data_IF_872888136641
#
_entry.id   IF_872888136641
#
_cell.length_a   1.000
_cell.length_b   1.000
_cell.length_c   1.000
_cell.angle_alpha   90.00
_cell.angle_beta   90.00
_cell.angle_gamma   90.00
#
_symmetry.space_group_name_H-M   'P 1'
#
loop_
_entity.id
_entity.type
_entity.pdbx_description
1 polymer ?
#
# COMPACT_ATOMS: atom_id res chain seq x y z
N UNK A 1 -60.73 8.31 10.85
CA UNK A 1 -60.92 9.69 11.20
C UNK A 1 -59.96 10.66 10.14
N UNK A 2 -60.98 11.19 8.93
CA UNK A 2 -59.62 12.25 8.20
C UNK A 2 -59.29 13.48 8.69
N UNK A 3 -58.57 13.85 8.63
CA UNK A 3 -58.31 15.17 8.14
C UNK A 3 -57.41 16.04 7.24
N UNK A 4 -57.38 15.90 6.07
CA UNK A 4 -57.17 16.80 4.55
C UNK A 4 -56.92 18.37 4.61
N UNK A 5 -56.18 19.06 4.62
CA UNK A 5 -56.81 20.28 3.92
C UNK A 5 -55.19 20.48 3.20
N UNK A 6 -54.97 20.32 2.05
CA UNK A 6 -55.48 21.70 0.80
C UNK A 6 -53.75 22.60 0.84
N UNK A 7 -53.37 22.89 -0.22
CA UNK A 7 -54.32 22.82 -1.84
C UNK A 7 -52.81 23.38 -2.53
N UNK A 8 -52.99 23.21 -4.09
CA UNK A 8 -53.18 24.25 -5.17
C UNK A 8 -52.36 23.61 -6.32
N UNK A 9 -52.86 23.33 -7.53
CA UNK A 9 -52.74 22.74 -8.79
C UNK A 9 -53.51 24.33 -9.66
N UNK A 10 -53.17 24.67 -10.94
CA UNK A 10 -53.02 23.95 -12.16
C UNK A 10 -51.77 23.99 -13.66
N UNK A 11 -51.65 23.30 -14.43
CA UNK A 11 -52.30 23.23 -15.60
C UNK A 11 -51.29 24.24 -16.55
N UNK A 12 -50.69 23.60 -18.09
CA UNK A 12 -51.29 23.33 -19.14
C UNK A 12 -50.49 22.91 -20.28
N UNK A 13 -51.04 21.50 -20.83
CA UNK A 13 -51.21 20.93 -21.96
C UNK A 13 -49.65 21.05 -22.80
N UNK A 14 -49.30 19.96 -22.83
CA UNK A 14 -49.75 19.33 -24.83
C UNK A 14 -48.70 19.82 -25.81
N UNK A 15 -47.92 19.09 -26.86
CA UNK A 15 -48.28 18.43 -27.71
C UNK A 15 -47.04 17.21 -28.65
N UNK A 16 -48.02 16.38 -29.38
CA UNK A 16 -47.59 15.17 -29.71
C UNK A 16 -46.72 15.00 -30.96
N UNK A 17 -45.95 14.25 -31.24
CA UNK A 17 -46.01 13.45 -32.68
C UNK A 17 -45.20 12.27 -32.77
N UNK A 18 -45.75 10.85 -33.20
CA UNK A 18 -45.47 9.62 -33.29
C UNK A 18 -44.88 9.57 -34.87
N UNK A 19 -43.93 8.48 -35.13
CA UNK A 19 -43.42 7.64 -35.36
C UNK A 19 -42.32 6.94 -35.71
N UNK A 20 -42.07 5.49 -35.67
CA UNK A 20 -42.49 4.73 -36.04
C UNK A 20 -42.10 3.01 -35.89
N UNK A 21 -42.64 2.12 -35.60
CA UNK A 21 -42.69 0.93 -35.34
C UNK A 21 -41.78 -0.06 -36.41
N UNK A 22 -41.07 -1.15 -36.13
CA UNK A 22 -41.63 -2.70 -36.14
C UNK A 22 -40.42 -3.73 -35.79
N UNK A 23 -40.95 -4.55 -34.55
CA UNK A 23 -40.99 -6.10 -35.13
C UNK A 23 -40.13 -6.75 -35.37
N UNK A 24 -39.90 -7.84 -34.09
CA UNK A 24 -40.35 -9.32 -34.99
C UNK A 24 -40.24 -9.72 -32.68
N UNK A 25 -41.32 -11.13 -33.07
CA UNK A 25 -41.96 -11.69 -32.09
C UNK A 25 -41.47 -12.83 -31.85
N UNK A 26 -41.72 -13.66 -30.72
CA UNK A 26 -42.13 -15.17 -30.58
C UNK A 26 -40.87 -15.97 -30.43
N UNK A 27 -40.91 -17.28 -29.16
CA UNK A 27 -42.19 -17.81 -28.82
C UNK A 27 -41.96 -17.90 -27.11
N UNK A 28 -42.58 -17.58 -26.35
CA UNK A 28 -43.64 -18.63 -25.74
C UNK A 28 -43.08 -19.85 -25.26
N UNK A 29 -43.57 -20.25 -23.50
CA UNK A 29 -43.89 -21.21 -22.72
C UNK A 29 -42.82 -22.41 -22.53
N UNK A 30 -42.19 -22.86 -21.56
CA UNK A 30 -43.35 -23.51 -20.33
C UNK A 30 -42.99 -23.67 -19.03
N UNK A 31 -43.89 -23.65 -17.90
CA UNK A 31 -43.67 -23.94 -16.59
C UNK A 31 -43.64 -25.17 -16.80
N UNK A 32 -42.49 -25.80 -15.13
CA UNK A 32 -42.77 -26.05 -13.90
C UNK A 32 -41.90 -26.09 -12.19
N UNK A 33 -42.71 -25.96 -11.74
CA UNK A 33 -42.05 -25.95 -10.56
C UNK A 33 -42.33 -27.50 -10.01
N UNK A 34 -41.44 -28.38 -9.70
CA UNK A 34 -41.64 -29.05 -8.07
C UNK A 34 -40.50 -29.15 -7.29
N UNK A 35 -41.15 -29.70 -6.29
CA UNK A 35 -40.15 -29.84 -4.88
C UNK A 35 -39.82 -30.75 -4.34
N UNK A 36 -38.26 -30.84 -3.87
CA UNK A 36 -37.86 -31.52 -2.55
C UNK A 36 -37.68 -33.57 -2.99
N UNK A 37 -36.64 -34.11 -2.48
CA UNK A 37 -36.35 -34.22 -0.82
C UNK A 37 -35.23 -34.78 -0.81
N UNK A 38 -33.94 -34.45 0.27
CA UNK A 38 -33.27 -35.20 0.83
C UNK A 38 -32.76 -36.72 1.45
N UNK A 39 -31.44 -37.26 1.26
CA UNK A 39 -31.40 -37.87 1.81
C UNK A 39 -29.64 -38.20 1.44
N UNK A 40 -28.82 -37.94 2.21
CA UNK A 40 -28.05 -38.84 3.06
C UNK A 40 -27.05 -39.86 2.55
N UNK A 41 -25.53 -40.35 2.62
CA UNK A 41 -24.78 -40.22 3.62
C UNK A 41 -23.48 -40.72 3.41
N UNK A 42 -22.73 -40.28 4.15
CA UNK A 42 -21.36 -41.22 4.52
C UNK A 42 -20.14 -41.44 3.80
N UNK A 43 -19.21 -40.85 3.86
CA UNK A 43 -17.46 -40.89 3.53
C UNK A 43 -16.97 -43.02 4.26
N UNK A 44 -15.86 -42.90 4.15
CA UNK A 44 -14.49 -42.32 3.94
C UNK A 44 -13.40 -43.47 3.83
N UNK A 45 -12.51 -42.97 3.57
CA UNK A 45 -10.91 -43.76 3.76
C UNK A 45 -10.17 -44.05 2.53
N UNK A 46 -8.72 -44.02 2.69
CA UNK A 46 -7.80 -44.13 3.93
C UNK A 46 -6.55 -43.89 3.03
N UNK A 47 -5.49 -43.31 2.95
CA UNK A 47 -3.81 -43.70 3.31
C UNK A 47 -3.20 -44.05 1.96
N UNK A 48 -1.67 -43.26 1.72
CA UNK A 48 -0.78 -43.48 2.62
C UNK A 48 0.71 -43.10 2.11
N UNK A 49 1.76 -42.84 3.31
CA UNK A 49 3.24 -42.85 2.79
C UNK A 49 4.19 -42.76 1.50
N UNK A 50 5.10 -42.41 1.46
CA UNK A 50 6.38 -41.63 2.55
C UNK A 50 7.56 -41.99 0.98
N UNK A 51 9.21 -41.22 1.76
CA UNK A 51 10.07 -41.22 1.16
C UNK A 51 10.82 -40.19 1.11
N UNK A 52 12.43 -39.63 1.61
CA UNK A 52 13.42 -40.54 1.92
C UNK A 52 14.42 -39.43 3.21
N UNK A 53 15.29 -40.03 4.01
CA UNK A 53 15.82 -39.78 4.52
C UNK A 53 17.67 -39.65 3.63
N UNK A 54 18.60 -38.79 3.67
CA UNK A 54 19.45 -39.26 4.36
C UNK A 54 20.62 -37.50 4.23
N UNK A 55 21.47 -37.34 5.53
CA UNK A 55 22.91 -37.03 5.42
C UNK A 55 23.50 -35.66 4.52
N UNK A 56 24.10 -34.57 5.44
CA UNK A 56 25.59 -34.18 5.65
C UNK A 56 26.93 -33.40 4.08
N UNK A 57 26.58 -32.57 4.84
CA UNK A 57 28.22 -32.17 4.37
C UNK A 57 28.50 -30.44 4.28
N UNK A 58 29.02 -29.93 5.54
CA UNK A 58 29.42 -28.60 5.72
C UNK A 58 30.57 -28.07 4.89
N UNK A 59 30.62 -26.79 4.72
CA UNK A 59 31.89 -25.75 4.00
C UNK A 59 31.70 -24.27 3.96
N UNK A 60 32.57 -24.18 4.63
CA UNK A 60 32.40 -22.38 5.07
C UNK A 60 32.81 -21.65 3.72
N UNK A 61 31.96 -20.53 3.78
CA UNK A 61 32.19 -20.11 2.40
C UNK A 61 32.33 -18.13 3.52
N UNK A 62 33.56 -17.73 3.13
CA UNK A 62 33.63 -15.99 3.36
C UNK A 62 32.48 -15.57 2.74
N UNK A 63 31.90 -14.65 3.30
CA UNK A 63 31.31 -13.53 3.15
C UNK A 63 31.89 -12.24 1.67
N UNK A 64 30.83 -12.16 0.70
CA UNK A 64 31.29 -11.09 -0.49
C UNK A 64 30.79 -9.98 -0.16
N UNK A 65 31.41 -9.05 -0.14
CA UNK A 65 30.66 -7.71 -0.12
C UNK A 65 29.58 -7.26 -1.21
N UNK A 66 28.73 -6.03 -0.68
CA UNK A 66 27.39 -6.08 -1.79
C UNK A 66 27.61 -5.40 -3.11
N UNK A 67 28.36 -5.52 -3.68
CA UNK A 67 29.04 -5.16 -4.90
C UNK A 67 28.96 -5.68 -6.09
N UNK A 68 28.68 -6.98 -6.05
CA UNK A 68 28.70 -7.79 -7.42
C UNK A 68 27.42 -8.41 -7.20
N UNK A 69 26.44 -8.51 -5.95
CA UNK A 69 24.98 -8.72 -6.37
C UNK A 69 24.46 -7.71 -7.91
N UNK A 70 24.84 -7.04 -7.98
CA UNK A 70 24.19 -5.80 -9.38
C UNK A 70 24.34 -6.41 -10.51
N UNK A 71 25.79 -7.03 -10.79
CA UNK A 71 26.36 -7.15 -12.40
C UNK A 71 25.59 -8.60 -12.42
N UNK A 72 25.38 -9.76 -11.31
CA UNK A 72 25.09 -10.47 -11.95
C UNK A 72 23.56 -10.92 -12.03
N UNK A 73 22.52 -9.64 -11.60
CA UNK A 73 21.31 -9.81 -12.25
C UNK A 73 21.36 -9.05 -13.85
N UNK A 74 22.09 -8.39 -14.26
CA UNK A 74 22.33 -7.93 -15.42
C UNK A 74 22.52 -9.18 -17.20
N UNK A 75 23.40 -9.85 -16.34
CA UNK A 75 23.78 -10.65 -17.05
C UNK A 75 22.48 -12.07 -17.78
N UNK A 76 21.58 -12.14 -16.57
CA UNK A 76 20.95 -12.94 -16.50
C UNK A 76 19.60 -12.52 -18.17
N UNK A 77 19.30 -11.14 -18.25
CA UNK A 77 18.28 -11.14 -19.01
C UNK A 77 18.81 -10.72 -20.23
N UNK A 78 20.26 -10.89 -20.71
CA UNK A 78 20.72 -10.79 -21.93
C UNK A 78 20.69 -11.72 -22.98
N UNK A 79 20.45 -13.19 -22.37
CA UNK A 79 20.10 -14.28 -23.48
C UNK A 79 18.41 -14.83 -23.48
N UNK A 80 17.64 -13.96 -23.31
CA UNK A 80 16.27 -14.14 -24.19
C UNK A 80 15.99 -13.45 -25.52
N UNK A 81 16.68 -13.99 -26.48
CA UNK A 81 16.59 -13.14 -27.90
C UNK A 81 16.76 -14.16 -29.05
N UNK A 82 16.21 -15.62 -29.25
CA UNK A 82 16.30 -16.24 -30.41
C UNK A 82 15.71 -17.11 -29.88
N UNK A 83 14.76 -17.62 -30.52
CA UNK A 83 14.47 -17.74 -32.09
C UNK A 83 13.03 -18.03 -32.23
N UNK A 84 12.73 -17.44 -33.51
CA UNK A 84 11.49 -17.17 -34.09
C UNK A 84 11.18 -18.36 -35.12
N UNK A 85 9.94 -19.44 -34.77
CA UNK A 85 9.48 -19.87 -35.72
C UNK A 85 8.17 -20.79 -35.34
N UNK A 86 6.93 -20.91 -35.80
CA UNK A 86 5.86 -21.49 -35.42
C UNK A 86 4.54 -21.55 -35.44
N UNK A 87 4.24 -20.61 -36.82
CA UNK A 87 2.58 -20.54 -36.26
C UNK A 87 1.75 -21.94 -36.63
N UNK A 88 1.07 -22.07 -35.55
CA UNK A 88 -0.43 -22.70 -35.09
C UNK A 88 -0.92 -22.73 -33.38
N UNK A 89 -1.71 -21.61 -33.62
CA UNK A 89 -2.44 -21.87 -32.40
C UNK A 89 -3.14 -20.53 -32.17
N UNK A 90 -4.25 -20.16 -33.27
CA UNK A 90 -5.46 -19.49 -33.08
C UNK A 90 -6.13 -20.44 -32.38
N UNK A 91 -7.30 -20.49 -31.83
CA UNK A 91 -8.23 -21.53 -31.21
C UNK A 91 -8.08 -22.10 -30.11
N UNK A 92 -7.86 -21.70 -28.69
CA UNK A 92 -7.87 -22.16 -27.44
C UNK A 92 -8.29 -21.15 -26.70
N UNK A 93 -8.53 -19.93 -26.71
CA UNK A 93 -8.25 -18.52 -25.80
C UNK A 93 -9.80 -18.01 -25.25
N UNK A 94 -10.69 -19.04 -25.36
CA UNK A 94 -12.49 -18.67 -24.61
C UNK A 94 -12.26 -19.89 -23.43
N UNK A 95 -11.56 -19.52 -23.07
CA UNK A 95 -12.02 -20.49 -21.39
C UNK A 95 -11.44 -20.34 -19.54
N UNK A 96 -10.91 -19.20 -19.70
CA UNK A 96 -10.48 -18.62 -18.15
C UNK A 96 -11.03 -17.49 -18.08
N UNK A 97 -12.28 -17.22 -18.13
CA UNK A 97 -13.23 -16.27 -17.42
C UNK A 97 -13.73 -16.26 -15.83
N UNK A 98 -13.44 -17.17 -15.37
CA UNK A 98 -13.56 -17.82 -13.91
C UNK A 98 -12.61 -17.12 -12.86
N UNK A 99 -12.94 -16.50 -12.26
CA UNK A 99 -12.36 -15.98 -11.14
C UNK A 99 -11.04 -14.37 -11.35
N UNK A 100 -11.82 -13.64 -12.03
CA UNK A 100 -11.53 -12.25 -11.67
C UNK A 100 -12.25 -11.62 -11.06
N UNK A 101 -11.01 -10.98 -9.59
CA UNK A 101 -11.50 -9.98 -9.19
C UNK A 101 -12.49 -8.87 -9.36
N UNK A 102 -13.86 -8.59 -8.55
CA UNK A 102 -14.52 -7.42 -8.85
C UNK A 102 -13.33 -6.80 -8.59
N UNK A 103 -12.44 -5.78 -7.87
CA UNK A 103 -11.64 -4.95 -8.22
C UNK A 103 -10.95 -5.02 -9.64
N UNK A 104 -10.02 -5.83 -9.63
CA UNK A 104 -9.60 -6.30 -11.36
C UNK A 104 -10.40 -5.96 -12.25
N UNK A 105 -11.61 -6.65 -12.60
CA UNK A 105 -13.11 -6.13 -13.00
C UNK A 105 -13.35 -4.76 -13.21
N UNK A 106 -13.04 -3.89 -11.94
CA UNK A 106 -13.69 -2.40 -12.24
C UNK A 106 -12.31 -1.39 -12.53
N UNK A 107 -10.89 -1.98 -12.09
CA UNK A 107 -9.75 -1.57 -12.48
C UNK A 107 -9.70 -1.39 -13.99
N UNK A 108 -10.04 -2.94 -14.83
CA UNK A 108 -9.94 -3.30 -16.42
C UNK A 108 -11.15 -2.57 -17.08
N UNK A 109 -12.42 -2.59 -15.98
CA UNK A 109 -13.16 -1.58 -16.76
C UNK A 109 -13.39 -0.23 -17.03
N UNK A 110 -12.84 0.30 -15.88
CA UNK A 110 -12.03 1.98 -15.63
C UNK A 110 -11.10 2.20 -16.89
N UNK A 111 -9.88 1.59 -16.72
CA UNK A 111 -9.33 1.65 -17.97
C UNK A 111 -10.32 1.03 -19.10
N UNK A 112 -10.82 0.53 -19.73
CA UNK A 112 -11.50 -0.41 -20.87
C UNK A 112 -12.75 0.54 -21.15
N UNK A 113 -13.41 1.45 -20.29
CA UNK A 113 -14.37 2.83 -20.77
C UNK A 113 -13.79 3.78 -21.26
N UNK A 114 -13.55 3.76 -22.69
CA UNK A 114 -13.38 4.66 -23.27
C UNK A 114 -13.86 5.01 -24.60
N UNK A 115 -14.86 5.20 -24.89
CA UNK A 115 -15.11 5.61 -26.25
C UNK A 115 -16.66 6.19 -26.64
N UNK A 116 -16.61 7.65 -26.75
CA UNK A 116 -15.63 8.55 -27.65
C UNK A 116 -15.27 9.59 -26.77
N UNK A 117 -14.35 9.88 -26.08
CA UNK A 117 -13.63 10.51 -24.75
C UNK A 117 -12.77 11.47 -25.58
N UNK A 118 -13.01 12.66 -25.79
CA UNK A 118 -12.10 13.49 -26.60
C UNK A 118 -10.24 13.53 -26.19
N UNK A 119 -9.52 13.43 -27.49
CA UNK A 119 -7.82 13.24 -27.39
C UNK A 119 -7.30 13.81 -26.15
N UNK A 120 -7.86 14.79 -25.24
CA UNK A 120 -7.16 15.42 -23.91
C UNK A 120 -7.49 14.43 -23.25
N UNK A 121 -8.60 13.31 -23.06
CA UNK A 121 -8.55 12.68 -22.00
C UNK A 121 -7.50 11.34 -21.91
N UNK A 122 -7.43 11.30 -23.60
CA UNK A 122 -6.15 9.96 -23.31
C UNK A 122 -4.68 10.24 -23.06
N UNK A 123 -4.84 11.81 -22.84
CA UNK A 123 -3.85 12.13 -22.23
C UNK A 123 -3.16 12.62 -20.79
N UNK A 124 -4.58 12.70 -20.40
CA UNK A 124 -4.61 12.38 -18.83
C UNK A 124 -4.49 11.34 -18.04
N UNK A 125 -4.36 9.82 -18.93
CA UNK A 125 -4.88 8.83 -18.23
C UNK A 125 -3.46 7.84 -18.45
N UNK A 126 -2.57 8.45 -19.49
CA UNK A 126 -1.35 7.89 -19.43
C UNK A 126 -0.51 8.34 -18.46
N UNK A 127 -0.69 8.63 -17.09
CA UNK A 127 -0.37 7.71 -15.97
C UNK A 127 -1.06 6.47 -15.64
N UNK A 128 0.05 5.19 -15.85
CA UNK A 128 -0.24 3.97 -15.04
C UNK A 128 -0.27 4.29 -13.95
N UNK A 129 -1.88 3.75 -13.92
CA UNK A 129 -2.59 3.39 -12.13
C UNK A 129 -1.67 2.54 -11.53
N UNK A 130 -1.33 2.49 -10.40
CA UNK A 130 -0.77 1.08 -10.11
C UNK A 130 -1.00 1.05 -8.40
N UNK A 131 -0.93 0.19 -7.69
CA UNK A 131 -0.97 -0.46 -6.37
C UNK A 131 0.33 -0.77 -5.96
N UNK A 132 1.24 0.23 -4.91
CA UNK A 132 2.39 -0.55 -4.22
C UNK A 132 2.73 -1.24 -3.10
N UNK A 133 1.49 -1.47 -2.21
CA UNK A 133 1.31 -2.29 -1.24
C UNK A 133 0.24 -2.23 -0.61
N UNK A 134 -0.12 -3.52 0.23
CA UNK A 134 -1.45 -3.73 0.95
C UNK A 134 -1.81 -5.07 -0.33
N UNK A 135 -2.88 -5.28 0.23
CA UNK A 135 -3.85 -6.83 -0.54
C UNK A 135 -3.79 -6.22 -2.02
N UNK A 136 -3.54 -7.06 -2.44
CA UNK A 136 -3.99 -7.16 -3.84
C UNK A 136 -5.41 -7.54 -4.24
N UNK A 137 -6.14 -6.79 -4.79
CA UNK A 137 -7.69 -6.59 -5.01
C UNK A 137 -8.27 -5.60 -3.39
N UNK A 138 -7.64 -4.85 -3.01
CA UNK A 138 -7.88 -3.71 -1.72
C UNK A 138 -8.67 -2.00 -2.52
N UNK A 139 -8.16 -1.95 -3.64
CA UNK A 139 -8.31 -0.40 -4.82
C UNK A 139 -8.44 -1.01 -5.95
N UNK A 140 -9.20 -0.46 -6.58
CA UNK A 140 -9.48 0.39 -8.04
C UNK A 140 -9.56 1.49 -8.11
N UNK A 141 -9.37 1.64 -9.52
CA UNK A 141 -9.77 3.16 -9.73
C UNK A 141 -11.17 3.51 -10.32
N UNK A 142 -11.89 4.54 -9.99
CA UNK A 142 -13.28 4.86 -9.80
C UNK A 142 -13.52 6.06 -10.72
N UNK A 143 -12.63 6.88 -10.72
CA UNK A 143 -13.67 7.85 -11.91
C UNK A 143 -12.12 9.00 -12.21
N UNK A 144 -12.46 9.88 -12.89
CA UNK A 144 -11.42 11.16 -13.30
C UNK A 144 -10.78 11.56 -11.82
N UNK A 145 -9.39 11.60 -11.59
CA UNK A 145 -8.43 11.57 -10.31
C UNK A 145 -9.23 10.80 -9.22
N UNK A 146 -10.00 9.69 -9.40
CA UNK A 146 -10.38 9.41 -7.58
C UNK A 146 -10.30 7.85 -7.97
N UNK A 147 -10.08 7.21 -6.60
CA UNK A 147 -10.29 5.92 -6.66
C UNK A 147 -10.88 4.95 -5.69
N UNK A 148 -11.69 4.03 -5.81
CA UNK A 148 -12.30 3.43 -4.57
C UNK A 148 -11.04 2.37 -3.63
N UNK A 149 -11.42 2.56 -2.59
CA UNK A 149 -11.09 1.87 -1.46
C UNK A 149 -11.65 0.83 -0.67
N UNK A 150 -11.49 -0.73 -0.85
CA UNK A 150 -12.90 -1.79 -0.05
C UNK A 150 -12.62 -1.19 1.51
N UNK A 151 -13.87 -0.90 1.85
CA UNK A 151 -13.90 -1.35 3.48
C UNK A 151 -13.55 -2.56 3.59
N UNK A 152 -13.18 -3.03 5.20
CA UNK A 152 -13.04 -4.06 5.33
C UNK A 152 -14.49 -4.39 5.93
N UNK A 153 -15.26 -5.42 5.63
CA UNK A 153 -16.58 -6.20 6.26
C UNK A 153 -16.59 -6.46 7.84
N UNK A 154 -15.45 -6.47 8.91
CA UNK A 154 -15.18 -6.62 9.80
C UNK A 154 -14.30 -5.85 10.68
N UNK A 155 -14.31 -4.56 10.21
CA UNK A 155 -13.73 -3.36 10.77
C UNK A 155 -15.27 -2.34 11.05
N UNK A 156 -14.98 -2.08 12.09
CA UNK A 156 -16.25 -0.79 12.53
C UNK A 156 -15.89 0.45 11.42
N UNK A 157 -16.67 1.15 11.07
CA UNK A 157 -16.24 2.25 9.77
C UNK A 157 -15.72 3.37 10.10
N UNK A 158 -14.30 2.82 11.04
CA UNK A 158 -13.09 3.85 11.47
C UNK A 158 -12.32 4.26 10.58
N UNK A 159 -12.48 3.95 9.45
CA UNK A 159 -11.40 4.38 7.96
C UNK A 159 -12.10 5.64 7.91
N UNK A 160 -13.46 5.34 7.22
CA UNK A 160 -14.31 6.60 6.78
C UNK A 160 -14.76 7.55 7.80
N UNK A 161 -14.98 7.67 8.91
CA UNK A 161 -15.32 8.45 10.06
C UNK A 161 -13.45 9.14 9.93
N UNK A 162 -12.75 8.67 10.06
CA UNK A 162 -11.26 9.33 10.63
C UNK A 162 -11.35 10.39 8.86
N UNK A 163 -11.53 10.05 7.85
CA UNK A 163 -10.91 10.60 6.49
C UNK A 163 -12.20 11.89 6.92
N UNK A 164 -13.64 11.72 7.28
CA UNK A 164 -14.39 12.27 7.39
C UNK A 164 -14.22 14.07 8.41
N UNK A 165 -13.90 12.83 10.30
CA UNK A 165 -12.73 13.82 10.90
C UNK A 165 -12.33 15.08 10.21
N UNK A 166 -11.22 14.27 9.93
CA UNK A 166 -9.67 14.84 9.18
C UNK A 166 -10.23 16.46 8.13
N UNK A 167 -10.95 15.87 7.17
CA UNK A 167 -11.43 16.80 6.63
C UNK A 167 -12.11 18.15 6.51
N UNK A 168 -12.70 18.16 7.76
CA UNK A 168 -13.51 18.70 8.89
C UNK A 168 -12.13 19.86 9.14
N UNK A 169 -11.40 19.37 9.34
CA UNK A 169 -10.13 20.30 10.02
C UNK A 169 -9.03 20.86 9.06
N UNK A 170 -9.81 22.23 8.58
CA UNK A 170 -8.51 22.84 7.83
C UNK A 170 -6.89 22.94 7.47
N UNK A 171 -6.38 22.66 8.82
CA UNK A 171 -4.61 22.49 8.92
C UNK A 171 -4.48 20.82 8.68
N UNK A 172 -5.89 19.78 8.87
CA UNK A 172 -5.04 18.66 8.49
C UNK A 172 -5.62 18.43 7.01
N UNK A 173 -6.95 18.74 6.57
CA UNK A 173 -7.12 18.16 5.05
C UNK A 173 -5.82 18.31 3.81
N UNK A 174 -5.06 19.12 3.92
CA UNK A 174 -4.15 18.82 3.35
C UNK A 174 -3.18 17.93 2.81
N UNK A 175 -3.16 17.50 4.55
CA UNK A 175 -2.21 15.86 4.83
C UNK A 175 -2.68 14.78 4.17
N UNK A 176 -3.58 14.30 3.91
CA UNK A 176 -4.42 13.37 3.66
C UNK A 176 -5.08 13.60 2.31
N UNK A 177 -5.47 12.39 1.73
CA UNK A 177 -6.00 12.01 0.53
C UNK A 177 -7.67 12.83 0.71
N UNK A 178 -7.84 13.53 -0.09
CA UNK A 178 -8.92 13.96 0.26
C UNK A 178 -10.47 12.67 -0.02
N UNK A 179 -11.33 12.70 0.87
CA UNK A 179 -12.32 11.65 1.03
C UNK A 179 -13.63 12.56 0.31
N UNK A 180 -14.47 11.64 -0.54
CA UNK A 180 -15.33 12.00 -1.57
C UNK A 180 -17.02 11.66 -1.01
N UNK A 181 -16.66 10.45 -0.75
CA UNK A 181 -17.85 9.38 -0.37
C UNK A 181 -17.50 8.02 -0.31
N UNK A 182 -18.72 7.51 0.41
CA UNK A 182 -18.88 5.91 0.25
C UNK A 182 -20.07 5.58 -0.64
N UNK A 183 -19.36 4.31 -1.11
CA UNK A 183 -19.77 3.48 -2.29
C UNK A 183 -20.34 2.16 -2.36
N UNK A 184 -21.41 2.03 -2.28
CA UNK A 184 -22.01 0.77 -2.53
C UNK A 184 -21.96 -0.13 -3.85
N UNK A 185 -20.88 -0.91 -4.33
CA UNK A 185 -21.22 -1.28 -5.58
C UNK A 185 -21.14 -3.37 -5.10
N UNK A 186 -22.30 -3.58 -5.63
CA UNK A 186 -22.21 -5.40 -5.72
C UNK A 186 -22.55 -6.00 -4.62
N UNK A 187 -22.95 -5.17 -3.71
CA UNK A 187 -23.13 -5.55 -2.31
C UNK A 187 -21.77 -5.43 -1.47
N UNK A 188 -21.12 -5.11 -2.05
CA UNK A 188 -19.30 -4.53 -1.18
C UNK A 188 -19.42 -2.84 -1.22
N UNK A 189 -18.57 -2.44 0.15
CA UNK A 189 -18.89 -1.15 0.36
C UNK A 189 -17.32 -1.05 0.43
N UNK A 190 -17.18 0.43 -0.44
CA UNK A 190 -16.31 1.31 -0.68
C UNK A 190 -15.99 2.95 -0.36
N UNK A 191 -14.88 3.02 -0.07
CA UNK A 191 -14.11 4.85 0.59
C UNK A 191 -14.38 5.27 -1.28
N UNK A 192 -14.67 6.28 -1.50
CA UNK A 192 -13.83 7.02 -2.47
C UNK A 192 -13.11 7.82 -2.34
N UNK A 193 -11.78 8.17 -2.73
CA UNK A 193 -10.66 8.97 -2.25
C UNK A 193 -9.67 9.42 -3.44
N UNK A 194 -9.39 10.69 -3.17
CA UNK A 194 -8.36 11.23 -4.37
C UNK A 194 -7.52 10.08 -4.42
N UNK A 195 -6.99 10.01 -6.10
CA UNK A 195 -6.05 9.20 -7.15
C UNK A 195 -4.85 10.45 -6.49
N UNK A 196 -3.89 10.05 -5.19
CA UNK A 196 -2.91 10.59 -5.46
C UNK A 196 -1.59 10.63 -6.56
N UNK A 197 -1.99 9.75 -7.16
CA UNK A 197 -1.25 9.74 -8.43
C UNK A 197 -0.66 10.51 -9.45
N UNK A 198 -2.50 11.02 -9.25
CA UNK A 198 -3.01 11.94 -10.41
C UNK A 198 -2.12 13.29 -10.90
N UNK A 199 -1.88 13.59 -12.02
CA UNK A 199 -1.15 14.82 -12.12
C UNK A 199 0.46 14.55 -12.00
N UNK A 200 0.92 13.36 -11.65
CA UNK A 200 2.50 13.20 -11.22
C UNK A 200 2.73 12.69 -12.83
N UNK A 201 3.92 12.81 -13.33
CA UNK A 201 4.54 12.24 -14.33
C UNK A 201 6.26 11.70 -14.40
N UNK A 202 5.75 9.81 -14.48
CA UNK A 202 6.51 8.82 -14.48
C UNK A 202 7.07 9.34 -12.71
N UNK A 203 6.10 9.18 -11.70
CA UNK A 203 7.00 9.51 -10.32
C UNK A 203 7.53 8.34 -9.86
N UNK A 204 8.71 8.79 -8.95
CA UNK A 204 9.07 7.78 -7.84
C UNK A 204 8.21 8.16 -6.56
N UNK A 205 7.89 7.32 -6.11
CA UNK A 205 7.14 6.89 -4.87
C UNK A 205 7.50 5.65 -4.12
N UNK A 206 7.16 6.17 -2.59
CA UNK A 206 7.67 5.24 -1.66
C UNK A 206 6.36 5.04 -0.70
N UNK A 207 6.16 4.07 -0.28
CA UNK A 207 5.02 3.88 0.99
C UNK A 207 5.98 3.62 2.43
N UNK A 208 5.83 4.37 3.42
CA UNK A 208 6.18 4.31 4.72
C UNK A 208 5.51 4.10 5.77
N UNK A 209 5.54 2.66 6.28
CA UNK A 209 4.20 2.41 7.29
C UNK A 209 5.47 3.45 8.67
N UNK A 210 4.34 3.88 9.29
CA UNK A 210 4.79 4.77 10.31
C UNK A 210 4.41 4.10 12.10
N UNK A 211 5.27 4.27 12.75
CA UNK A 211 4.78 3.79 14.30
C UNK A 211 6.29 3.19 14.51
N UNK A 212 6.46 2.66 16.10
CA UNK A 212 7.33 2.13 16.76
C UNK A 212 6.28 0.82 16.72
N UNK A 213 5.27 0.77 16.81
CA UNK A 213 3.90 -0.33 17.29
C UNK A 213 3.04 -0.47 15.91
N UNK A 214 2.78 -1.29 15.60
CA UNK A 214 1.92 -1.77 14.25
C UNK A 214 0.41 -2.73 14.54
N UNK A 215 0.38 -2.94 15.87
CA UNK A 215 -0.67 -3.77 16.51
C UNK A 215 -1.33 -2.97 16.84
N UNK A 216 -2.45 -2.93 17.68
CA UNK A 216 -3.90 -2.33 18.75
C UNK A 216 -3.89 -3.32 19.77
N UNK A 217 -3.83 -2.43 20.73
CA UNK A 217 -3.57 -2.66 22.35
C UNK A 217 -5.20 -4.39 22.35
N UNK A 218 -6.15 -4.07 21.91
CA UNK A 218 -7.08 -5.09 22.38
C UNK A 218 -6.52 -6.54 21.03
N UNK A 219 -5.75 -6.08 19.99
CA UNK A 219 -5.22 -7.67 19.58
C UNK A 219 -4.31 -7.98 20.07
N UNK A 220 -3.69 -7.52 21.25
CA UNK A 220 -2.77 -8.30 21.73
C UNK A 220 -2.94 -9.36 22.73
N UNK A 221 -4.58 -9.76 23.30
CA UNK A 221 -5.51 -10.48 23.73
C UNK A 221 -5.90 -11.62 23.16
N UNK A 222 -5.90 -11.65 21.59
CA UNK A 222 -6.51 -11.97 20.50
C UNK A 222 -5.21 -13.67 20.31
N UNK A 223 -5.71 -14.50 20.88
CA UNK A 223 -4.81 -15.73 20.97
C UNK A 223 -4.81 -16.42 19.55
N UNK A 224 -5.88 -16.39 18.67
CA UNK A 224 -6.19 -16.85 17.24
C UNK A 224 -4.81 -17.38 16.22
N UNK A 225 -4.28 -18.76 16.37
CA UNK A 225 -3.33 -18.84 15.70
C UNK A 225 -3.79 -18.58 13.84
N UNK A 226 -3.08 -18.13 12.79
CA UNK A 226 -3.45 -18.32 11.43
C UNK A 226 -2.42 -19.00 10.87
N UNK A 227 -2.84 -19.92 9.93
CA UNK A 227 -1.67 -20.58 9.15
C UNK A 227 -1.13 -19.65 7.99
N UNK A 228 -1.80 -18.14 7.26
CA UNK A 228 -1.44 -17.70 6.21
C UNK A 228 -0.37 -16.75 6.94
N UNK A 229 -0.24 -16.08 7.89
CA UNK A 229 0.96 -15.02 8.52
C UNK A 229 2.48 -16.56 8.90
N UNK A 230 1.93 -17.86 9.12
CA UNK A 230 3.15 -18.11 9.49
C UNK A 230 3.91 -18.75 8.25
N UNK A 231 3.09 -18.65 7.17
CA UNK A 231 3.69 -19.15 5.57
C UNK A 231 4.49 -17.84 5.80
N UNK A 232 3.96 -16.47 5.97
CA UNK A 232 4.76 -15.21 5.50
C UNK A 232 5.73 -15.19 6.37
N UNK A 233 5.85 -15.85 7.44
CA UNK A 233 6.93 -15.55 8.28
C UNK A 233 8.26 -16.38 8.09
N UNK A 234 7.90 -17.65 7.79
CA UNK A 234 8.76 -18.61 6.81
C UNK A 234 9.46 -18.47 5.74
N UNK A 235 8.47 -17.48 5.00
CA UNK A 235 9.11 -16.95 3.87
C UNK A 235 10.30 -15.99 4.13
N UNK A 236 10.26 -15.18 4.87
CA UNK A 236 11.16 -14.59 5.58
C UNK A 236 12.13 -14.58 6.07
N UNK A 237 11.71 -15.42 7.32
CA UNK A 237 12.69 -16.00 7.80
C UNK A 237 12.40 -18.06 8.54
N UNK A 238 13.12 -18.99 7.96
CA UNK A 238 12.21 -19.68 8.28
C UNK A 238 12.46 -20.47 9.72
N UNK A 239 13.52 -19.70 10.41
CA UNK A 239 14.19 -20.23 11.58
C UNK A 239 13.27 -19.62 12.92
N UNK A 240 12.83 -18.60 12.65
CA UNK A 240 11.86 -17.53 13.29
C UNK A 240 10.92 -18.20 14.13
N UNK A 241 9.88 -18.69 13.26
CA UNK A 241 8.75 -19.79 14.57
C UNK A 241 9.50 -20.45 15.19
N UNK A 242 8.78 -20.47 16.39
CA UNK A 242 8.86 -21.97 17.53
C UNK A 242 9.33 -23.25 17.05
N UNK A 243 9.26 -24.00 17.64
CA UNK A 243 9.12 -25.68 17.00
C UNK A 243 7.47 -25.87 17.39
N UNK A 244 7.00 -24.96 18.34
CA UNK A 244 5.39 -25.73 18.58
C UNK A 244 4.76 -24.57 17.39
N UNK A 245 4.97 -23.21 16.71
CA UNK A 245 4.65 -22.91 15.96
C UNK A 245 4.90 -23.54 14.54
N UNK A 246 5.98 -24.04 14.12
CA UNK A 246 6.59 -25.12 12.74
C UNK A 246 5.45 -26.38 12.94
N UNK A 247 5.20 -26.87 14.49
CA UNK A 247 4.37 -28.13 14.46
C UNK A 247 3.14 -27.96 13.58
N UNK A 248 2.43 -26.87 14.44
CA UNK A 248 1.16 -26.23 14.18
C UNK A 248 0.61 -25.46 12.96
N UNK A 249 2.09 -25.07 12.29
CA UNK A 249 1.72 -24.75 10.94
C UNK A 249 1.48 -23.20 11.45
N UNK A 250 0.77 -22.31 12.20
CA UNK A 250 0.06 -21.11 12.10
C UNK A 250 1.35 -20.57 13.40
N UNK A 251 0.53 -19.27 13.61
CA UNK A 251 1.29 -18.35 14.74
C UNK A 251 -0.11 -17.23 14.64
N UNK A 252 -0.31 -16.72 15.77
CA UNK A 252 -0.98 -15.73 16.09
C UNK A 252 -0.61 -14.36 15.52
N UNK A 253 -1.38 -13.12 14.98
CA UNK A 253 -1.51 -11.68 15.05
C UNK A 253 -0.21 -10.80 15.12
N UNK A 254 -0.85 -11.13 16.75
CA UNK A 254 0.12 -10.26 17.39
C UNK A 254 1.64 -11.11 17.17
N UNK A 255 2.08 -12.19 17.71
CA UNK A 255 3.54 -12.54 16.93
C UNK A 255 4.23 -12.29 15.76
N UNK A 256 3.41 -12.57 14.78
CA UNK A 256 3.77 -12.31 13.16
C UNK A 256 4.04 -10.44 13.26
N UNK A 257 3.49 -9.95 14.06
CA UNK A 257 3.28 -8.72 13.88
C UNK A 257 4.42 -8.14 15.04
N UNK A 258 5.02 -8.73 15.64
CA UNK A 258 6.26 -8.38 16.54
C UNK A 258 7.18 -8.95 15.88
N UNK A 259 7.12 -9.85 15.50
CA UNK A 259 8.61 -10.41 14.96
C UNK A 259 8.66 -9.91 13.45
N UNK A 260 7.56 -8.93 12.46
CA UNK A 260 7.55 -8.29 11.49
C UNK A 260 8.51 -6.80 11.66
N UNK A 261 8.36 -6.39 13.41
CA UNK A 261 8.05 -4.95 13.65
C UNK A 261 10.39 -5.28 14.18
N UNK A 262 10.20 -6.57 14.57
CA UNK A 262 11.95 -7.16 14.74
C UNK A 262 12.73 -7.17 13.54
N UNK A 263 12.45 -7.62 12.42
CA UNK A 263 12.95 -7.89 10.86
C UNK A 263 12.86 -6.71 10.67
N UNK A 264 12.46 -5.57 10.82
CA UNK A 264 12.32 -4.30 10.16
C UNK A 264 12.99 -3.19 11.25
N UNK A 265 13.09 -1.75 10.38
CA UNK A 265 13.15 -0.82 11.45
C UNK A 265 12.07 -0.16 11.88
N UNK A 266 10.90 -0.61 12.30
CA UNK A 266 10.22 -0.44 12.90
C UNK A 266 10.33 -0.17 14.68
N UNK A 267 10.70 -1.02 14.69
CA UNK A 267 10.97 -1.01 16.61
C UNK A 267 12.50 0.07 17.24
N UNK A 268 13.21 0.40 16.08
CA UNK A 268 14.35 1.11 15.94
C UNK A 268 14.15 2.51 15.74
N UNK A 269 13.37 3.32 14.52
CA UNK A 269 13.61 4.42 13.28
C UNK A 269 11.80 4.81 14.02
N UNK A 270 10.98 3.80 14.34
CA UNK A 270 9.63 4.24 14.28
C UNK A 270 8.87 4.54 12.77
N UNK A 271 9.69 3.72 11.97
CA UNK A 271 9.12 3.90 10.87
C UNK A 271 9.81 2.52 9.83
N UNK A 272 8.98 1.76 9.33
CA UNK A 272 9.68 0.89 7.61
C UNK A 272 9.38 0.91 6.45
N UNK A 273 9.79 0.89 5.53
CA UNK A 273 9.71 0.99 4.33
C UNK A 273 8.91 -0.16 3.49
N UNK A 274 7.76 -0.14 2.95
CA UNK A 274 6.79 -0.98 3.00
C UNK A 274 7.13 -1.58 1.36
N UNK A 275 7.02 -0.46 0.45
CA UNK A 275 7.58 -0.66 -0.61
C UNK A 275 7.86 0.46 -1.45
N UNK A 276 8.62 0.74 -2.54
CA UNK A 276 9.45 1.76 -2.76
C UNK A 276 9.40 1.78 -4.97
N UNK A 277 8.98 2.76 -5.42
CA UNK A 277 9.16 2.81 -6.99
C UNK A 277 10.22 3.86 -7.08
N UNK A 278 11.36 3.48 -8.13
CA UNK A 278 11.68 4.55 -8.69
C UNK A 278 11.49 4.60 -10.56
N UNK A 279 11.83 5.58 -10.90
CA UNK A 279 11.59 5.91 -12.23
C UNK A 279 12.47 4.93 -13.50
N UNK A 280 11.45 4.40 -14.57
CA UNK A 280 11.70 3.14 -15.10
C UNK A 280 12.43 2.25 -14.80
N UNK A 281 11.94 1.66 -13.74
CA UNK A 281 11.98 0.66 -12.84
C UNK A 281 10.95 -0.15 -12.15
N UNK A 282 10.62 -1.32 -12.28
CA UNK A 282 9.67 -1.95 -11.60
C UNK A 282 9.66 -1.32 -10.06
N UNK A 283 8.25 -1.45 -8.82
CA UNK A 283 8.31 -1.16 -7.43
C UNK A 283 8.87 -2.59 -7.13
N UNK A 284 9.78 -2.16 -5.84
CA UNK A 284 10.23 -3.10 -5.23
C UNK A 284 9.74 -2.79 -4.08
N UNK A 285 9.23 -4.56 -3.84
CA UNK A 285 8.52 -4.50 -2.25
C UNK A 285 8.98 -5.90 -1.45
N UNK A 286 10.23 -6.13 -1.63
CA UNK A 286 11.15 -6.92 -0.96
C UNK A 286 11.94 -6.12 0.35
N UNK A 287 11.31 -5.60 0.69
CA UNK A 287 12.26 -4.39 1.81
C UNK A 287 11.89 -4.83 3.26
N UNK A 288 11.36 -6.02 3.50
CA UNK A 288 10.59 -6.46 4.53
C UNK A 288 12.56 -6.64 5.96
N UNK A 289 13.38 -6.82 4.84
CA UNK A 289 14.66 -6.93 5.84
C UNK A 289 15.34 -5.39 5.98
N UNK A 290 14.74 -4.57 5.42
CA UNK A 290 15.58 -3.35 5.54
C UNK A 290 15.72 -2.20 6.99
N UNK A 291 16.52 -2.89 7.92
CA UNK A 291 16.55 -2.71 9.73
C UNK A 291 17.36 -2.04 10.06
N UNK A 292 18.81 -1.93 9.87
CA UNK A 292 19.73 -1.14 10.41
C UNK A 292 19.77 0.40 9.75
N UNK A 293 20.25 1.16 10.44
CA UNK A 293 19.92 2.74 10.28
C UNK A 293 20.49 2.66 9.15
N UNK A 294 22.10 2.56 8.50
CA UNK A 294 22.46 2.53 7.72
C UNK A 294 21.73 1.86 6.00
N UNK A 295 21.13 0.77 6.26
CA UNK A 295 20.44 0.12 4.68
C UNK A 295 18.77 1.32 4.97
N UNK A 296 18.29 1.66 6.10
CA UNK A 296 17.69 2.80 5.54
C UNK A 296 17.87 3.92 5.20
N UNK A 297 18.89 4.36 5.53
CA UNK A 297 19.65 5.66 4.85
C UNK A 297 20.07 5.32 3.24
N UNK A 298 20.61 4.39 3.58
CA UNK A 298 21.07 4.07 1.61
C UNK A 298 19.54 3.85 1.02
N UNK A 299 18.51 3.16 1.49
CA UNK A 299 17.13 3.16 0.77
C UNK A 299 16.75 4.71 0.48
N UNK A 300 16.68 5.20 1.04
CA UNK A 300 15.95 6.78 0.98
C UNK A 300 16.86 7.81 0.44
N UNK A 301 18.34 7.26 0.40
CA UNK A 301 19.51 8.04 -0.13
C UNK A 301 18.72 7.44 -2.22
N UNK A 302 18.57 6.34 -2.01
CA UNK A 302 18.56 5.70 -3.50
C UNK A 302 17.04 6.29 -3.79
N UNK A 303 16.04 6.31 -3.05
CA UNK A 303 14.79 7.16 -3.44
C UNK A 303 15.06 8.51 -3.67
N UNK A 304 15.63 9.17 -3.21
CA UNK A 304 15.95 10.41 -3.61
C UNK A 304 16.64 10.89 -5.13
N UNK A 305 17.71 9.39 -5.45
CA UNK A 305 18.47 9.79 -6.35
C UNK A 305 19.44 11.07 -6.79
N UNK A 306 20.04 11.74 -5.18
CA UNK A 306 20.82 12.61 -5.02
C UNK A 306 20.29 13.63 -5.64
N UNK A 307 18.68 14.40 -5.67
CA UNK A 307 17.91 15.22 -6.16
C UNK A 307 18.16 15.97 -4.69
N UNK A 308 18.48 17.36 -4.34
CA UNK A 308 18.79 17.96 -3.76
C UNK A 308 17.53 19.02 -3.51
N UNK A 309 17.12 19.20 -5.02
CA UNK A 309 15.29 20.05 -4.74
C UNK A 309 14.14 19.26 -4.42
N UNK A 310 14.29 18.19 -4.52
CA UNK A 310 13.35 17.09 -4.06
C UNK A 310 13.55 16.92 -2.45
N UNK A 311 14.51 17.26 -1.75
CA UNK A 311 14.97 17.23 -0.17
C UNK A 311 14.60 17.68 0.46
N UNK A 312 14.84 18.71 -0.05
CA UNK A 312 14.29 19.60 0.74
C UNK A 312 13.07 20.23 0.32
N UNK A 313 12.35 20.46 -0.47
CA UNK A 313 10.78 20.17 -0.87
C UNK A 313 10.35 19.16 0.07
N UNK A 314 10.57 17.89 0.50
CA UNK A 314 10.11 17.09 1.30
C UNK A 314 10.44 17.35 2.49
N UNK A 315 11.60 17.97 3.02
CA UNK A 315 11.51 18.13 4.44
C UNK A 315 10.84 19.01 4.83
N UNK A 316 11.11 20.08 4.22
CA UNK A 316 9.44 21.25 4.44
C UNK A 316 8.65 20.53 4.87
N UNK A 317 7.90 20.14 3.73
CA UNK A 317 6.92 19.33 3.68
C UNK A 317 6.43 18.75 4.88
N UNK A 318 7.90 17.27 5.32
CA UNK A 318 7.80 16.50 6.16
C UNK A 318 7.62 17.15 7.53
N UNK A 319 8.41 18.77 8.02
CA UNK A 319 8.17 19.49 9.07
C UNK A 319 7.12 20.12 8.65
N UNK A 320 6.58 20.62 8.20
CA UNK A 320 4.92 20.89 8.02
C UNK A 320 3.71 20.39 8.40
N UNK A 321 4.03 19.02 8.05
CA UNK A 321 3.10 17.76 8.51
C UNK A 321 3.51 17.31 9.71
N UNK A 322 4.25 17.03 10.25
CA UNK A 322 4.61 16.81 11.81
C UNK A 322 4.35 18.04 13.14
N UNK A 323 4.41 19.37 12.16
CA UNK A 323 3.71 20.03 13.06
C UNK A 323 2.23 20.66 13.45
N UNK A 324 2.16 20.23 11.90
CA UNK A 324 0.32 20.17 11.95
C UNK A 324 -0.44 19.22 12.61
N UNK A 325 0.16 17.92 12.86
CA UNK A 325 -0.28 16.80 14.02
C UNK A 325 0.56 17.48 15.36
N UNK A 326 1.28 18.07 15.90
CA UNK A 326 1.51 18.16 16.92
C UNK A 326 0.36 19.34 17.93
N UNK A 327 -0.09 19.82 16.87
CA UNK A 327 -0.76 20.84 17.32
C UNK A 327 -2.82 20.42 16.76
N UNK A 328 -2.54 19.06 16.56
CA UNK A 328 -4.25 19.11 16.26
C UNK A 328 -4.47 18.01 17.37
N UNK A 329 -6.04 18.75 18.33
CA UNK A 329 -6.75 17.74 19.15
C UNK A 329 -6.83 16.59 18.94
N UNK A 330 -7.58 15.84 17.21
CA UNK A 330 -7.89 14.69 16.68
C UNK A 330 -6.18 13.83 17.24
N UNK A 331 -5.41 13.98 16.44
CA UNK A 331 -4.18 12.95 16.68
C UNK A 331 -4.05 13.31 18.56
N UNK A 332 -3.91 14.05 19.58
CA UNK A 332 -3.82 13.95 20.69
C UNK A 332 -4.31 13.17 21.44
N UNK A 333 -5.65 12.58 20.63
CA UNK A 333 -6.87 12.02 20.89
C UNK A 333 -6.82 10.77 20.41
N UNK A 334 -6.07 10.19 19.33
CA UNK A 334 -6.36 9.03 18.71
C UNK A 334 -5.24 8.34 18.54
N UNK A 335 -5.32 7.10 18.89
CA UNK A 335 -3.55 6.21 18.64
C UNK A 335 -4.30 5.68 17.14
N UNK A 336 -2.67 6.06 16.65
CA UNK A 336 -3.01 5.95 14.42
C UNK A 336 -2.38 4.82 14.64
N UNK A 337 -2.97 3.82 14.53
CA UNK A 337 -1.66 2.19 14.22
C UNK A 337 -1.89 1.95 12.42
N UNK A 338 -0.74 1.62 12.44
CA UNK A 338 -0.86 1.02 10.76
C UNK A 338 -0.51 1.79 9.69
N UNK A 339 -1.21 2.90 10.02
CA UNK A 339 -0.89 4.21 8.57
C UNK A 339 0.70 4.33 8.05
N UNK A 340 0.68 5.12 6.89
CA UNK A 340 1.75 4.91 6.52
C UNK A 340 1.99 6.68 5.84
N UNK A 341 2.94 6.71 5.58
CA UNK A 341 3.52 8.40 4.63
C UNK A 341 3.50 7.58 3.34
N UNK A 342 2.87 8.28 2.18
CA UNK A 342 2.67 7.70 0.85
C UNK A 342 3.35 9.24 0.44
N UNK A 343 5.14 9.02 0.24
CA UNK A 343 5.57 10.19 -0.39
C UNK A 343 5.84 9.67 -1.99
N UNK A 344 5.40 10.65 -2.79
CA UNK A 344 5.47 11.24 -4.44
C UNK A 344 5.93 12.47 -4.97
N UNK A 345 6.96 11.74 -5.57
CA UNK A 345 7.79 13.06 -6.65
C UNK A 345 7.69 13.17 -7.90
N UNK A 346 8.04 14.22 -9.03
CA UNK A 346 8.47 14.04 -9.90
C UNK A 346 9.27 15.24 -10.17
N UNK A 347 9.69 15.64 -11.30
CA UNK A 347 10.20 15.99 -11.86
C UNK A 347 10.40 18.00 -11.43
N UNK A 348 9.12 17.53 -11.04
CA UNK A 348 8.51 19.07 -10.89
C UNK A 348 7.17 19.15 -9.22
N UNK A 349 6.96 18.23 -9.10
CA UNK A 349 6.45 17.99 -7.86
C UNK A 349 6.60 16.88 -6.63
N UNK A 350 6.31 17.42 -5.64
CA UNK A 350 6.92 16.61 -4.74
C UNK A 350 5.24 16.56 -3.49
N UNK A 351 5.10 15.76 -3.10
CA UNK A 351 3.39 15.44 -2.56
C UNK A 351 3.81 14.23 -1.39
N UNK A 352 3.37 14.62 -0.13
CA UNK A 352 3.32 13.56 1.31
C UNK A 352 2.05 13.71 1.50
N UNK A 353 1.53 12.71 2.01
CA UNK A 353 -0.13 12.56 2.41
C UNK A 353 0.26 11.13 3.85
N UNK A 354 -0.43 11.56 4.68
CA UNK A 354 -0.89 10.30 5.47
C UNK A 354 -2.43 9.63 5.04
N UNK A 355 -1.57 8.11 4.56
CA UNK A 355 -3.39 6.69 4.47
C UNK A 355 -3.01 5.89 5.38
N UNK A 356 -4.22 5.36 5.02
CA UNK A 356 -4.48 3.88 5.48
C UNK A 356 -4.99 4.14 7.01
N UNK A 357 -6.48 4.63 7.46
CA UNK A 357 -6.31 4.67 8.43
C UNK A 357 -7.26 3.84 9.28
N UNK A 358 -7.39 2.61 8.75
CA UNK A 358 -8.37 1.71 9.21
C UNK A 358 -7.73 1.01 11.07
N UNK A 359 -6.71 0.88 11.33
CA UNK A 359 -6.68 1.48 12.80
C UNK A 359 -6.31 2.73 13.56
N UNK A 360 -7.05 3.77 13.11
CA UNK A 360 -6.73 4.96 13.76
C UNK A 360 -7.97 4.90 14.76
N UNK A 361 -7.52 4.91 16.31
CA UNK A 361 -8.85 4.34 17.25
C UNK A 361 -9.06 5.70 18.05
N UNK A 362 -10.11 6.21 18.50
CA UNK A 362 -10.45 7.74 19.27
C UNK A 362 -9.62 6.49 20.95
N UNK A 363 -8.80 7.87 21.50
CA UNK A 363 -8.67 6.97 22.67
C UNK A 363 -9.74 6.90 23.59
N UNK A 364 -9.45 6.07 25.02
CA UNK A 364 -10.88 5.82 26.02
C UNK A 364 -10.74 7.75 26.20
N UNK A 365 -11.91 8.24 26.98
CA UNK A 365 -11.78 9.58 27.83
C UNK A 365 -10.89 10.17 28.63
N UNK A 366 -10.34 11.66 28.60
CA UNK A 366 -9.23 11.97 29.47
C UNK A 366 -8.19 11.18 28.58
N UNK A 367 -7.75 10.09 28.21
CA UNK A 367 -6.89 9.66 27.70
C UNK A 367 -5.92 10.93 26.10
N UNK A 368 -4.72 10.40 26.23
CA UNK A 368 -4.02 11.53 25.80
C UNK A 368 -2.69 10.77 25.14
N UNK A 369 -2.38 10.68 23.99
CA UNK A 369 -0.65 10.67 23.45
C UNK A 369 -0.01 11.95 22.67
N UNK A 370 1.42 11.90 22.85
CA UNK A 370 2.32 12.40 22.12
C UNK A 370 3.21 12.27 20.96
N UNK A 371 2.47 10.57 20.70
CA UNK A 371 3.04 9.93 19.69
C UNK A 371 4.61 9.48 19.49
N UNK A 372 5.43 10.25 20.54
CA UNK A 372 6.73 9.96 21.15
C UNK A 372 7.06 9.17 21.85
N UNK A 373 6.16 9.33 23.05
CA UNK A 373 6.73 8.48 24.23
C UNK A 373 7.16 7.15 23.76
N UNK A 374 7.90 6.25 24.44
CA UNK A 374 7.70 4.85 24.19
C UNK A 374 6.79 4.04 24.84
N UNK A 375 6.45 3.20 23.84
CA UNK A 375 4.82 2.68 23.71
C UNK A 375 5.20 1.30 25.48
N UNK A 376 3.69 1.13 26.17
CA UNK A 376 3.67 0.60 27.56
C UNK A 376 2.29 -0.20 27.11
N UNK A 377 2.27 -1.10 27.54
CA UNK A 377 0.98 -1.61 27.48
C UNK A 377 -0.41 -0.55 28.69
N UNK A 378 -1.28 -0.08 27.96
CA UNK A 378 -2.15 1.18 28.53
C UNK A 378 -2.19 2.09 28.71
N UNK A 379 -0.71 3.17 27.97
CA UNK A 379 -0.51 3.99 27.53
C UNK A 379 -0.95 4.83 26.12
N UNK A 380 -1.00 3.56 25.35
CA UNK A 380 -2.01 3.76 23.94
C UNK A 380 -0.88 4.58 22.93
N UNK A 381 0.77 4.46 23.03
CA UNK A 381 1.34 5.27 22.40
C UNK A 381 1.99 3.94 21.27
N UNK A 382 1.96 4.71 20.24
CA UNK A 382 2.61 4.02 18.77
C UNK A 382 3.69 4.87 18.13
N UNK A 383 4.21 5.74 18.46
CA UNK A 383 5.64 6.39 18.01
C UNK A 383 5.09 6.99 16.49
N UNK A 384 3.86 7.76 16.43
CA UNK A 384 4.00 7.95 14.92
C UNK A 384 5.10 9.67 14.77
N UNK A 385 5.09 10.55 15.48
CA UNK A 385 5.64 11.36 15.80
C UNK A 385 7.27 10.98 15.79
N UNK A 386 7.71 10.14 16.63
CA UNK A 386 8.91 9.60 16.78
C UNK A 386 9.31 9.36 15.49
N UNK A 387 8.78 8.56 14.75
CA UNK A 387 8.94 8.07 12.96
C UNK A 387 8.85 9.10 12.35
N UNK A 388 8.57 10.46 12.46
CA UNK A 388 8.40 11.73 11.77
C UNK A 388 10.03 11.79 12.38
N UNK A 389 10.17 12.35 13.76
CA UNK A 389 11.78 12.78 13.48
C UNK A 389 12.68 12.27 13.24
N UNK A 390 12.31 10.76 13.33
CA UNK A 390 13.77 9.75 12.37
C UNK A 390 13.94 10.17 10.92
N UNK A 391 12.78 9.88 10.60
CA UNK A 391 12.69 9.86 9.00
C UNK A 391 13.36 11.44 8.94
N UNK A 392 12.42 12.53 9.35
CA UNK A 392 13.45 14.17 9.09
C UNK A 392 15.00 14.00 9.63
N UNK A 393 15.82 13.27 10.41
CA UNK A 393 16.58 13.29 10.89
C UNK A 393 17.82 12.65 9.50
N UNK A 394 17.12 11.42 9.35
CA UNK A 394 17.81 10.37 7.90
C UNK A 394 17.88 11.37 6.87
N UNK A 395 16.65 11.94 6.31
CA UNK A 395 16.83 12.78 4.86
C UNK A 395 17.68 14.29 4.77
N UNK A 396 17.45 14.99 6.38
CA UNK A 396 18.62 16.18 6.75
C UNK A 396 19.72 15.66 6.09
N UNK A 397 20.24 14.39 7.03
CA UNK A 397 21.84 13.80 6.74
C UNK A 397 22.27 13.52 5.61
N UNK A 398 21.40 13.60 4.85
CA UNK A 398 21.75 13.64 3.13
C UNK A 398 22.94 14.89 2.46
N UNK A 399 23.72 15.49 3.55
CA UNK A 399 23.63 16.86 3.14
C UNK A 399 24.92 16.69 1.58
N UNK A 400 24.80 17.89 0.59
CA UNK A 400 25.78 17.98 -0.28
C UNK A 400 27.13 18.02 0.09
N UNK A 401 28.50 17.37 -0.30
CA UNK A 401 29.82 16.94 -0.05
C UNK A 401 30.12 18.39 -0.67
N UNK A 402 29.66 19.23 -1.36
CA UNK A 402 30.24 20.65 -1.82
C UNK A 402 29.90 21.64 -1.05
N UNK A 403 29.69 21.37 0.24
CA UNK A 403 29.31 22.30 1.54
C UNK A 403 30.18 22.60 2.33
N UNK A 404 31.72 22.06 2.50
CA UNK A 404 32.42 22.17 3.25
C UNK A 404 33.88 23.00 2.75
N UNK A 405 33.45 24.19 2.11
CA UNK A 405 34.48 25.36 2.05
C UNK A 405 35.25 25.24 3.08
N UNK A 406 36.01 24.56 3.41
CA UNK A 406 37.01 25.04 4.83
C UNK A 406 38.22 25.86 3.62
N UNK A 407 37.38 27.30 4.15
CA UNK A 407 39.09 28.32 3.76
C UNK A 407 39.70 27.96 5.23
N UNK A 408 40.66 26.95 4.98
CA UNK A 408 42.15 26.72 5.97
C UNK A 408 42.59 26.60 4.89
N UNK A 409 43.51 27.79 5.03
CA UNK A 409 44.77 28.17 3.81
C UNK A 409 46.20 27.51 5.10
N UNK A 410 46.49 26.67 4.51
CA UNK A 410 47.92 26.15 4.55
C UNK A 410 48.86 25.87 2.96
N UNK A 411 49.14 26.36 2.60
CA UNK A 411 50.61 26.45 1.66
C UNK A 411 51.70 25.45 2.14
N UNK A 412 51.57 24.67 1.46
CA UNK A 412 52.89 23.07 2.17
C UNK A 412 53.02 22.55 0.32
N UNK A 413 54.26 22.67 -0.01
CA UNK A 413 55.31 22.83 -1.18
C UNK A 413 55.33 21.30 -1.00
N UNK A 414 55.30 20.51 -2.26
CA UNK A 414 55.09 19.53 -2.45
C UNK A 414 57.10 19.11 -2.78
N UNK A 415 57.34 17.93 -2.09
CA UNK A 415 58.85 17.70 -2.23
C UNK A 415 59.28 16.81 -3.83
N UNK A 416 59.93 17.64 -3.89
CA UNK A 416 60.90 17.01 -5.39
C UNK A 416 61.24 15.55 -5.31
N UNK A 417 60.56 14.19 -6.14
CA UNK A 417 61.37 12.95 -6.69
C UNK A 417 62.64 12.99 -7.30
N UNK A 418 63.91 12.87 -6.40
CA UNK A 418 64.98 12.47 -7.08
C UNK A 418 64.68 11.37 -7.43
N UNK A 419 65.08 11.43 -9.17
CA UNK A 419 65.43 10.04 -9.62
C UNK A 419 66.88 9.54 -9.29
N UNK A 420 67.40 8.58 -9.21
CA UNK A 420 68.69 7.65 -9.13
C UNK A 420 68.88 7.00 -10.58
N UNK A 421 69.93 6.90 -10.95
CA UNK A 421 70.20 6.27 -12.57
C UNK A 421 70.66 4.82 -11.42
#
# INVERSE_FOLDING_TARGET
MCVSHIEMVPAVVSLVANKGRDTYSGLIQEFACFKCKHLSASEPEVEDSEIWKSARHGKTIRSPSPHNAFKRWRKANQNKHQDINGAKRCLDSFKNEEEMSLLKFLAINALDLSLPASPVLLKTRSSNWFQLSGHPDSLAPAGPGTVWKKRSSNSDDTERMVYEDLLQDPALKDIIPKYYREVEYQGELFIELQDLLQGFQDPYVVDIKMGTRTFLESEVRKTVARPDLYQKMVAIDPEAPTEEEHRQKAVTKLRYMQFRELQSSTCSQGFRIEAMKCRGSPPVTDLKKVKSFEEVTNTMDMFLGGREDVRQRLLARLCDIRSRIEQSEYFKTHEVIGSSLFIIYDDTKVGVWLIDFAKTNKLPDGKTVNHRTPWVQGNYEEGLLYGFDRLITIIDSFKDPLGNNQKDSFTKTLPAVSVKS
#
